data_IF_605785775392
#
_entry.id   IF_605785775392
#
_cell.length_a   1.000
_cell.length_b   1.000
_cell.length_c   1.000
_cell.angle_alpha   90.00
_cell.angle_beta   90.00
_cell.angle_gamma   90.00
#
_symmetry.space_group_name_H-M   'P 1'
#
loop_
_entity.id
_entity.type
_entity.pdbx_description
1 polymer ?
#
# COMPACT_ATOMS: atom_id res chain seq x y z
N UNK A 1 -3.01 13.04 4.80
CA UNK A 1 -1.83 12.16 4.29
C UNK A 1 -2.01 12.55 2.56
N UNK A 2 -0.53 12.37 2.13
CA UNK A 2 -0.05 12.57 0.84
C UNK A 2 0.22 11.48 0.14
N UNK A 3 0.06 11.40 -1.21
CA UNK A 3 0.78 10.11 -2.05
C UNK A 3 2.38 9.37 -1.21
N UNK A 4 3.27 10.81 -0.83
CA UNK A 4 4.49 10.36 -0.47
C UNK A 4 4.68 9.87 0.28
N UNK A 5 3.81 10.07 1.68
CA UNK A 5 3.58 9.63 2.88
C UNK A 5 3.62 7.99 2.97
N UNK A 6 2.70 7.35 2.37
CA UNK A 6 2.02 6.60 2.27
C UNK A 6 3.48 5.62 1.28
N UNK A 7 3.73 6.23 0.11
CA UNK A 7 4.80 5.56 -0.52
C UNK A 7 6.36 5.31 0.50
N UNK A 8 6.30 6.40 0.90
CA UNK A 8 7.73 5.91 2.05
C UNK A 8 7.17 5.20 3.19
N UNK A 9 5.89 5.10 3.63
CA UNK A 9 5.14 3.90 4.94
C UNK A 9 5.66 2.62 3.72
N UNK A 10 5.24 2.40 2.51
CA UNK A 10 5.29 1.15 1.62
C UNK A 10 6.94 0.45 1.73
N UNK A 11 7.79 1.64 1.33
CA UNK A 11 9.01 1.30 1.27
C UNK A 11 9.30 1.00 2.56
N UNK A 12 9.04 1.52 3.47
CA UNK A 12 9.48 1.16 4.55
C UNK A 12 9.32 -0.81 5.40
N UNK A 13 7.95 -0.75 5.05
CA UNK A 13 7.22 -2.13 5.18
C UNK A 13 7.26 -3.68 4.92
N UNK A 14 7.36 -2.62 3.29
CA UNK A 14 7.81 -3.80 2.34
C UNK A 14 9.30 -3.98 1.77
N UNK A 15 10.34 -3.10 2.42
CA UNK A 15 11.49 -2.68 2.19
C UNK A 15 11.77 -2.78 0.62
N UNK A 16 11.14 -2.24 -0.20
CA UNK A 16 11.29 -2.11 -1.21
C UNK A 16 11.31 -0.78 -1.54
N UNK A 17 12.44 -0.28 -2.77
CA UNK A 17 12.31 1.34 -3.15
C UNK A 17 11.05 1.68 -3.66
N UNK A 18 10.80 2.94 -3.16
CA UNK A 18 10.09 3.63 -3.79
C UNK A 18 9.65 3.96 -5.54
N UNK A 19 10.75 4.06 -6.07
CA UNK A 19 11.29 3.60 -7.32
C UNK A 19 10.47 2.40 -8.16
N UNK A 20 10.04 1.48 -7.19
CA UNK A 20 9.75 0.20 -7.93
C UNK A 20 7.92 0.36 -7.32
N UNK A 21 8.04 0.80 -6.73
CA UNK A 21 6.20 1.28 -5.96
C UNK A 21 5.30 2.01 -7.19
N UNK A 22 5.12 1.70 -8.63
CA UNK A 22 4.28 2.28 -9.22
C UNK A 22 2.98 1.94 -9.40
N UNK A 23 2.30 3.04 -9.49
CA UNK A 23 0.54 3.34 -9.33
C UNK A 23 0.22 1.82 -9.58
N UNK A 24 0.56 1.41 -11.07
CA UNK A 24 0.02 0.59 -11.98
C UNK A 24 0.38 -0.66 -12.20
N UNK A 25 1.77 -0.67 -11.30
CA UNK A 25 2.04 -2.70 -10.75
C UNK A 25 1.15 -2.71 -10.12
N UNK A 26 0.98 -4.45 -10.17
CA UNK A 26 0.23 -5.12 -9.04
C UNK A 26 0.87 -5.43 -7.85
N UNK A 27 0.20 -5.95 -7.16
CA UNK A 27 1.04 -6.33 -5.58
C UNK A 27 2.00 -7.36 -5.88
N UNK A 28 0.92 -8.52 -6.34
CA UNK A 28 2.09 -9.83 -6.96
C UNK A 28 3.08 -9.29 -7.34
N UNK A 29 3.26 -8.37 -8.62
CA UNK A 29 4.68 -8.12 -9.14
C UNK A 29 5.62 -7.85 -8.50
N UNK A 30 5.25 -6.44 -7.11
CA UNK A 30 5.86 -6.00 -6.34
C UNK A 30 6.59 -7.35 -5.36
N UNK A 31 6.25 -8.59 -5.55
CA UNK A 31 6.54 -9.59 -4.81
C UNK A 31 5.92 -9.31 -2.98
N UNK A 32 4.83 -8.32 -3.01
CA UNK A 32 4.39 -7.95 -1.29
C UNK A 32 3.88 -9.08 -1.12
N UNK A 33 4.11 -9.08 0.05
CA UNK A 33 3.68 -10.67 0.40
C UNK A 33 2.19 -10.12 1.69
N UNK A 34 1.60 -10.98 2.07
CA UNK A 34 0.37 -10.72 2.62
C UNK A 34 1.06 -10.45 3.92
N UNK A 35 1.93 -10.66 4.60
CA UNK A 35 2.81 -10.41 6.38
C UNK A 35 2.60 -9.01 5.98
N UNK A 36 3.67 -7.67 4.98
CA UNK A 36 3.63 -6.80 4.81
C UNK A 36 2.83 -6.26 4.75
N UNK A 37 1.91 -6.66 3.98
CA UNK A 37 0.37 -5.92 3.63
C UNK A 37 -0.14 -5.75 5.03
N UNK A 38 -0.22 -7.06 6.24
CA UNK A 38 -1.05 -6.57 7.44
C UNK A 38 -0.37 -5.37 7.93
N UNK A 39 0.89 -5.84 8.14
CA UNK A 39 2.24 -4.42 8.77
C UNK A 39 1.80 -3.36 8.53
N UNK A 40 1.79 -3.00 7.10
CA UNK A 40 1.25 -1.61 6.41
C UNK A 40 -0.42 -1.31 7.21
N UNK A 41 -1.37 -2.11 6.89
CA UNK A 41 -2.12 -2.32 7.40
C UNK A 41 -2.55 -1.88 8.89
N UNK A 42 -1.89 -2.18 9.27
CA UNK A 42 -1.85 -1.75 11.11
C UNK A 42 -1.25 -0.18 11.16
N UNK A 43 0.06 -0.07 10.19
CA UNK A 43 0.47 1.20 11.08
C UNK A 43 -0.36 1.98 10.00
N UNK A 44 -1.20 1.85 8.66
CA UNK A 44 -2.02 2.76 8.38
C UNK A 44 -2.89 3.11 9.56
N UNK A 45 -3.81 2.36 10.29
CA UNK A 45 -4.69 2.22 11.26
C UNK A 45 -4.07 3.13 12.23
N UNK A 46 -2.80 2.30 13.05
CA UNK A 46 -2.07 3.26 13.87
C UNK A 46 -2.20 4.61 13.96
N UNK A 47 -1.50 5.27 12.73
CA UNK A 47 -1.04 6.57 12.19
C UNK A 47 -2.22 7.79 11.99
N UNK A 48 -3.07 6.43 10.99
CA UNK A 48 -4.32 7.42 10.32
C UNK A 48 -5.28 6.85 10.26
N UNK A 49 -5.51 6.19 11.26
CA UNK A 49 -7.05 5.75 11.68
C UNK A 49 -7.97 4.68 10.17
N UNK A 50 -7.23 4.23 9.80
CA UNK A 50 -7.70 3.62 8.43
C UNK A 50 -7.80 2.44 8.74
N UNK A 51 -9.09 1.94 8.66
CA UNK A 51 -9.41 0.09 8.98
C UNK A 51 -9.65 -0.08 7.50
N UNK A 52 -8.43 -1.01 7.01
CA UNK A 52 -8.89 -2.02 6.04
C UNK A 52 -8.53 -3.51 6.20
N UNK A 53 -9.33 -4.43 5.73
CA UNK A 53 -9.14 -6.17 6.50
C UNK A 53 -8.67 -6.62 5.09
N UNK A 54 -7.49 -7.51 5.52
CA UNK A 54 -6.44 -7.85 4.40
C UNK A 54 -7.39 -8.91 3.44
N UNK A 55 -8.46 -9.39 4.11
CA UNK A 55 -9.24 -10.15 2.79
C UNK A 55 -9.96 -9.60 1.94
N UNK A 56 -10.34 -7.68 1.90
CA UNK A 56 -10.55 -7.06 0.98
C UNK A 56 -9.42 -6.53 -0.19
N UNK A 57 -8.32 -7.54 0.07
CA UNK A 57 -7.29 -7.11 -0.71
C UNK A 57 -6.64 -8.34 -1.18
N UNK A 58 -6.98 -8.49 -2.69
CA UNK A 58 -6.58 -9.32 -3.54
C UNK A 58 -4.46 -8.57 -4.20
N UNK A 59 -4.08 -10.32 -4.67
CA UNK A 59 -2.18 -9.99 -5.20
C UNK A 59 -2.61 -9.54 -6.43
N UNK A 60 -3.83 -9.58 -7.32
CA UNK A 60 -3.58 -8.68 -8.26
C UNK A 60 -4.09 -7.52 -8.38
N UNK A 61 -4.62 -6.96 -7.69
CA UNK A 61 -4.83 -5.57 -7.28
C UNK A 61 -3.63 -5.11 -7.47
N UNK A 62 -3.63 -3.61 -8.36
CA UNK A 62 -2.55 -2.87 -8.41
C UNK A 62 -2.85 -1.79 -7.20
N UNK A 63 -1.34 -0.98 -7.24
CA UNK A 63 -1.07 0.07 -5.88
C UNK A 63 -2.25 1.01 -5.38
N UNK A 64 -2.39 1.43 -6.97
CA UNK A 64 -2.99 2.65 -7.41
C UNK A 64 -4.73 2.10 -6.60
N UNK A 65 -5.19 1.02 -6.89
CA UNK A 65 -6.61 0.60 -6.28
C UNK A 65 -6.23 0.52 -4.80
N UNK A 66 -5.00 -0.07 -4.16
CA UNK A 66 -4.87 0.27 -2.79
C UNK A 66 -4.80 1.36 -2.29
N UNK A 67 -4.06 2.38 -2.79
CA UNK A 67 -3.80 3.78 -2.84
C UNK A 67 -5.81 4.34 -2.42
N UNK A 68 -6.72 4.23 -3.68
CA UNK A 68 -7.70 4.49 -3.83
C UNK A 68 -8.68 4.07 -2.84
N UNK A 69 -8.59 2.58 -2.18
CA UNK A 69 -9.53 2.11 -0.86
C UNK A 69 -9.07 3.44 0.44
N UNK A 70 -7.49 3.40 0.29
CA UNK A 70 -7.12 4.24 1.70
C UNK A 70 -7.87 5.98 1.41
N UNK A 71 -8.14 6.16 0.38
CA UNK A 71 -9.03 6.97 -0.20
C UNK A 71 -7.40 8.61 -0.29
N UNK A 72 -6.47 7.92 -0.87
CA UNK A 72 -5.39 8.75 -1.15
C UNK A 72 -5.47 8.78 -2.82
N UNK A 73 -5.14 10.25 -2.80
CA UNK A 73 -4.89 10.94 -4.15
C UNK A 73 -3.96 10.36 -4.76
N UNK A 74 -3.55 9.64 -6.17
CA UNK A 74 -2.85 9.28 -6.58
C UNK A 74 -2.37 10.48 -7.88
N UNK A 75 -1.12 11.12 -8.03
CA UNK A 75 -1.17 11.65 -9.22
C UNK A 75 -1.09 11.10 -9.92
N UNK A 76 -1.58 11.32 -11.56
CA UNK A 76 -1.74 11.18 -12.73
C UNK A 76 -0.63 11.00 -13.79
#
# INVERSE_FOLDING_TARGET
>A
MTYEDILALMAKETGLPIEKLQPDITLATLDISSIDLVSMLFELEDQYGIELQPEELTREMTLRQLFERIGVAVPQ
#
